data_IF_933086071224
#
_entry.id   IF_933086071224
#
_cell.length_a   1.000
_cell.length_b   1.000
_cell.length_c   1.000
_cell.angle_alpha   90.00
_cell.angle_beta   90.00
_cell.angle_gamma   90.00
#
_symmetry.space_group_name_H-M   'P 1'
#
loop_
_entity.id
_entity.type
_entity.pdbx_description
1 polymer ?
#
# COMPACT_ATOMS: atom_id res chain seq x y z
N UNK A 1 10.71 18.50 21.70
CA UNK A 1 10.04 20.02 21.74
C UNK A 1 8.88 20.25 20.13
N UNK A 2 9.14 19.05 19.06
CA UNK A 2 8.37 19.18 17.87
C UNK A 2 8.04 17.53 17.32
N UNK A 3 8.30 17.11 17.78
CA UNK A 3 8.15 15.40 17.46
C UNK A 3 6.79 14.78 18.65
N UNK A 4 6.34 15.77 19.56
CA UNK A 4 5.70 15.17 20.70
C UNK A 4 4.12 15.98 19.64
N UNK A 5 4.15 17.26 19.96
CA UNK A 5 3.15 17.69 18.80
C UNK A 5 2.88 17.47 17.41
N UNK A 6 3.71 16.75 16.30
CA UNK A 6 3.27 16.03 15.56
C UNK A 6 2.81 14.57 15.43
N UNK A 7 3.44 13.92 17.06
CA UNK A 7 2.96 12.59 17.70
C UNK A 7 1.18 12.85 18.39
N UNK A 8 1.04 14.10 18.74
CA UNK A 8 -0.01 14.34 19.69
C UNK A 8 -1.37 14.70 19.56
N UNK A 9 -0.61 15.68 18.37
CA UNK A 9 -1.88 16.11 17.72
C UNK A 9 -2.80 15.66 16.73
N UNK A 10 -3.93 15.67 17.34
CA UNK A 10 -4.95 14.66 16.80
C UNK A 10 -4.51 14.90 14.99
N UNK A 11 -4.79 15.99 14.57
CA UNK A 11 -4.37 15.92 13.16
C UNK A 11 -3.40 15.22 12.50
N UNK A 12 -2.00 15.25 12.97
CA UNK A 12 -1.18 14.42 12.80
C UNK A 12 -1.10 13.01 13.32
N UNK A 13 -1.69 12.38 14.00
CA UNK A 13 -1.71 10.84 14.43
C UNK A 13 -2.79 10.45 13.14
N UNK A 14 -3.94 11.25 12.83
CA UNK A 14 -4.78 11.06 11.73
C UNK A 14 -4.21 11.16 10.16
N UNK A 15 -3.56 11.90 10.29
CA UNK A 15 -2.93 11.60 8.89
C UNK A 15 -1.51 10.82 8.63
N UNK A 16 -0.93 10.49 9.65
CA UNK A 16 0.11 9.71 9.82
C UNK A 16 -0.88 7.94 9.42
N UNK A 17 -2.00 7.78 9.96
CA UNK A 17 -2.75 7.11 9.50
C UNK A 17 -2.94 6.75 8.68
N UNK A 18 -3.40 8.13 7.80
CA UNK A 18 -3.95 7.82 6.13
C UNK A 18 -2.88 7.61 5.74
N UNK A 19 -1.62 8.20 5.62
CA UNK A 19 -0.71 7.62 4.86
C UNK A 19 -0.44 6.57 5.18
N UNK A 20 -0.38 5.52 6.51
CA UNK A 20 0.27 3.89 6.49
C UNK A 20 -1.25 3.56 6.05
N UNK A 21 -2.46 3.74 5.63
CA UNK A 21 -3.76 2.83 5.35
C UNK A 21 -3.33 2.90 3.76
N UNK A 22 -3.10 4.47 3.22
CA UNK A 22 -3.07 4.45 1.46
C UNK A 22 -1.77 3.25 1.45
N UNK A 23 -0.45 3.33 2.18
CA UNK A 23 0.74 2.62 2.18
C UNK A 23 0.34 0.83 1.78
N UNK A 24 -0.30 0.33 3.29
CA UNK A 24 -0.95 -0.64 3.31
C UNK A 24 -2.05 -0.97 1.81
N UNK A 25 -2.50 -0.72 1.11
CA UNK A 25 -3.45 -0.21 0.18
C UNK A 25 -2.53 -1.07 -1.14
N UNK A 26 -1.77 0.63 -1.26
CA UNK A 26 -0.98 -0.13 -2.56
C UNK A 26 0.23 -1.14 -2.56
N UNK A 27 0.22 -1.22 -1.18
CA UNK A 27 1.02 -2.74 -1.10
C UNK A 27 0.64 -3.78 -1.63
N UNK A 28 -1.16 -4.34 -1.05
CA UNK A 28 -1.79 -5.08 -0.90
C UNK A 28 -2.08 -4.96 -2.60
N UNK A 29 -2.50 -3.88 -3.36
CA UNK A 29 -2.71 -4.03 -4.33
C UNK A 29 -1.43 -4.00 -5.40
N UNK A 30 -0.35 -4.12 -5.38
CA UNK A 30 1.06 -4.43 -5.75
C UNK A 30 1.42 -5.87 -5.33
N UNK A 31 0.80 -6.89 -4.13
CA UNK A 31 0.88 -7.88 -4.26
C UNK A 31 -0.19 -8.65 -4.82
N UNK A 32 -1.58 -8.27 -4.96
CA UNK A 32 -2.88 -8.75 -5.32
C UNK A 32 -2.51 -9.03 -7.13
N UNK A 33 -2.44 -7.57 -7.68
CA UNK A 33 -1.73 -7.53 -9.21
C UNK A 33 -0.34 -8.59 -9.35
N UNK A 34 0.80 -8.75 -8.52
CA UNK A 34 2.14 -9.49 -8.95
C UNK A 34 1.25 -10.76 -8.27
N UNK A 35 0.49 -11.26 -7.85
CA UNK A 35 -0.42 -12.70 -7.86
C UNK A 35 -0.94 -12.94 -9.21
N UNK A 36 -1.79 -11.91 -9.38
CA UNK A 36 -2.91 -12.04 -10.51
C UNK A 36 -2.10 -12.41 -11.54
N UNK A 37 -1.15 -10.88 -12.31
CA UNK A 37 -0.31 -11.33 -13.34
C UNK A 37 0.51 -12.29 -13.39
N UNK A 38 0.57 -12.98 -12.41
CA UNK A 38 1.57 -14.30 -12.38
C UNK A 38 0.73 -15.05 -13.10
N UNK A 39 -0.44 -15.16 -12.78
CA UNK A 39 -1.77 -16.18 -13.22
C UNK A 39 -1.74 -16.13 -14.73
N UNK A 40 -1.80 -14.88 -15.49
CA UNK A 40 -1.95 -13.45 -16.31
C UNK A 40 -0.73 -14.11 -17.40
N UNK A 41 0.31 -13.87 -16.91
CA UNK A 41 1.67 -14.51 -17.28
C UNK A 41 2.09 -16.19 -17.87
N UNK A 42 1.57 -16.91 -17.22
CA UNK A 42 0.84 -17.87 -17.57
C UNK A 42 0.27 -18.55 -18.20
N UNK A 43 -1.23 -17.74 -18.65
CA UNK A 43 -1.87 -17.83 -19.88
C UNK A 43 -1.51 -17.15 -20.85
N UNK A 44 -0.87 -15.91 -20.90
CA UNK A 44 -0.36 -15.35 -21.86
C UNK A 44 1.26 -15.82 -22.50
N UNK A 45 1.86 -16.67 -21.70
CA UNK A 45 3.24 -17.85 -22.18
C UNK A 45 2.47 -18.90 -23.00
N UNK A 46 1.55 -19.19 -22.89
CA UNK A 46 0.81 -20.39 -23.88
C UNK A 46 0.32 -20.16 -24.98
N UNK A 47 0.43 -19.05 -25.53
CA UNK A 47 -0.01 -18.66 -26.75
C UNK A 47 0.98 -18.36 -28.22
N UNK A 48 2.37 -18.86 -27.65
CA UNK A 48 3.39 -18.52 -28.75
C UNK A 48 4.13 -20.15 -28.95
#
# INVERSE_FOLDING_TARGET
>A
MAWELLLTSDIGLLSLFTIAFILVMAAYLYRYARRHMAEDEQRAGLKR
#
